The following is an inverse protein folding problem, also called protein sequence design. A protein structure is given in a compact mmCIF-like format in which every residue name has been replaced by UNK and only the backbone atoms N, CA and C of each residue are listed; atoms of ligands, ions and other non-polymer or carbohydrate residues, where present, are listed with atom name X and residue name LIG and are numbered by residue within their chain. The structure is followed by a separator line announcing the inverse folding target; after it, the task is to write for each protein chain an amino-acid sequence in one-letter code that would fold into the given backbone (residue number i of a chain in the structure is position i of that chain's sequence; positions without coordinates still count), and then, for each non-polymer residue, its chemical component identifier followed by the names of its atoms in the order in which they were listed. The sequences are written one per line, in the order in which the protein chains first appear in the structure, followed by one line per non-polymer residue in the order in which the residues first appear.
data_IF_227080188050
#
_entry.id   IF_227080188050
#
_cell.length_a   1.000
_cell.length_b   1.000
_cell.length_c   1.000
_cell.angle_alpha   90.00
_cell.angle_beta   90.00
_cell.angle_gamma   90.00
#
_symmetry.space_group_name_H-M   'P 1'
#
loop_
_entity.id
_entity.type
_entity.pdbx_description
1 polymer ?
#
# COMPACT_ATOMS: atom_id res chain seq x y z
N UNK A 1 -10.40 -30.28 1.18
CA UNK A 1 -10.54 -28.37 1.72
C UNK A 1 -10.14 -28.35 2.87
N UNK A 2 -8.76 -28.80 3.52
CA UNK A 2 -8.00 -28.48 4.97
C UNK A 2 -8.71 -26.97 4.96
N UNK A 3 -9.33 -27.27 6.27
CA UNK A 3 -9.64 -25.22 7.06
C UNK A 3 -8.01 -25.25 7.60
N UNK A 4 -7.27 -24.66 7.58
CA UNK A 4 -6.31 -24.05 8.02
C UNK A 4 -6.84 -23.49 9.57
N UNK A 5 -6.17 -24.32 10.52
CA UNK A 5 -6.56 -24.27 12.10
C UNK A 5 -5.64 -23.03 12.28
N UNK A 6 -4.50 -22.82 11.81
CA UNK A 6 -3.81 -21.60 12.41
C UNK A 6 -4.30 -20.56 12.29
N UNK A 7 -5.01 -20.24 10.86
CA UNK A 7 -5.83 -19.18 10.28
C UNK A 7 -7.29 -19.01 11.13
N UNK A 8 -7.94 -19.78 12.05
CA UNK A 8 -8.83 -19.95 12.42
C UNK A 8 -8.19 -19.74 14.01
N UNK A 9 -7.27 -20.31 14.37
CA UNK A 9 -7.09 -19.53 15.85
C UNK A 9 -6.43 -17.83 16.13
N UNK A 10 -5.85 -17.66 14.74
CA UNK A 10 -4.98 -16.29 14.99
C UNK A 10 -6.57 -15.22 14.71
N UNK A 11 -7.48 -16.00 13.77
CA UNK A 11 -8.68 -14.86 13.57
C UNK A 11 -9.92 -14.71 15.11
N UNK A 12 -9.64 -16.13 15.38
CA UNK A 12 -10.60 -15.93 16.66
C UNK A 12 -9.61 -15.47 17.42
N UNK A 13 -8.85 -14.64 17.84
CA UNK A 13 -7.63 -13.94 18.66
C UNK A 13 -8.70 -12.30 18.67
N UNK A 14 -8.91 -12.13 17.56
CA UNK A 14 -9.49 -10.78 16.97
C UNK A 14 -10.86 -10.36 17.07
N UNK A 15 -11.49 -11.75 16.75
CA UNK A 15 -13.09 -11.15 16.22
C UNK A 15 -14.01 -11.64 17.50
N UNK A 16 -13.99 -10.95 18.59
CA UNK A 16 -14.43 -10.89 19.61
C UNK A 16 -15.61 -11.31 20.24
N UNK A 17 -16.33 -11.95 19.19
CA UNK A 17 -17.72 -12.53 19.18
C UNK A 17 -18.52 -11.84 17.72
N UNK A 18 -19.89 -11.97 17.12
CA UNK A 18 -20.64 -11.34 16.74
C UNK A 18 -20.61 -9.99 16.87
N UNK A 19 -20.34 -9.10 15.72
CA UNK A 19 -21.18 -8.06 15.44
C UNK A 19 -21.68 -7.54 14.76
N UNK A 20 -22.93 -7.61 14.61
CA UNK A 20 -23.74 -7.07 13.87
C UNK A 20 -23.87 -5.80 13.02
N UNK A 21 -23.71 -4.85 13.79
CA UNK A 21 -23.65 -2.94 13.86
C UNK A 21 -22.07 -3.10 12.89
N UNK A 22 -21.24 -4.12 13.30
CA UNK A 22 -20.50 -3.63 12.36
C UNK A 22 -20.13 -4.43 10.66
N UNK A 23 -21.55 -5.35 10.96
CA UNK A 23 -21.24 -6.79 9.79
C UNK A 23 -22.64 -5.38 8.48
N UNK A 24 -23.55 -4.52 9.42
CA UNK A 24 -24.07 -4.05 8.42
C UNK A 24 -23.28 -2.38 8.14
N UNK A 25 -22.44 -1.93 8.75
CA UNK A 25 -22.13 -0.70 8.15
C UNK A 25 -21.05 -0.94 7.57
N UNK A 26 -20.70 -1.85 7.37
CA UNK A 26 -19.62 -2.78 6.20
C UNK A 26 -20.30 -2.75 5.20
N UNK A 27 -21.44 -3.91 5.43
CA UNK A 27 -22.38 -3.59 3.91
C UNK A 27 -23.05 -2.94 3.14
N UNK A 28 -23.21 -1.36 4.01
CA UNK A 28 -23.85 -0.65 3.30
C UNK A 28 -22.64 0.11 3.09
N UNK A 29 -21.59 0.13 3.20
CA UNK A 29 -20.34 1.02 2.48
C UNK A 29 -20.22 -0.15 1.18
N UNK A 30 -20.28 -1.35 0.92
CA UNK A 30 -20.00 -2.13 0.30
C UNK A 30 -21.34 -2.15 -1.16
N UNK A 31 -22.23 -1.86 -0.75
CA UNK A 31 -23.33 -2.40 -1.06
C UNK A 31 -23.67 -0.71 -2.17
N UNK A 32 -22.86 0.35 -2.07
CA UNK A 32 -22.90 1.32 -2.82
C UNK A 32 -22.83 1.08 -4.48
N UNK A 33 -23.61 1.90 -5.59
CA UNK A 33 -23.19 1.30 -6.60
C UNK A 33 -21.72 2.18 -7.31
N UNK A 34 -21.32 3.10 -6.21
CA UNK A 34 -19.99 3.27 -7.00
C UNK A 34 -19.05 2.76 -5.55
N UNK A 35 -17.70 2.50 -5.74
CA UNK A 35 -16.69 2.71 -4.95
C UNK A 35 -15.39 3.62 -4.55
N UNK A 36 -15.81 4.41 -5.14
CA UNK A 36 -15.05 5.97 -5.03
C UNK A 36 -14.98 5.98 -3.48
N UNK A 37 -13.75 6.22 -2.81
CA UNK A 37 -13.37 6.47 -1.82
C UNK A 37 -13.88 5.60 -0.91
N UNK A 38 -13.70 3.93 -1.37
CA UNK A 38 -14.06 3.38 -0.75
C UNK A 38 -13.35 3.18 0.73
N UNK A 39 -11.75 3.18 0.76
CA UNK A 39 -11.16 3.17 1.58
C UNK A 39 -11.06 3.89 2.74
N UNK A 40 -10.90 5.30 2.75
CA UNK A 40 -11.66 5.80 3.86
C UNK A 40 -12.54 5.76 4.55
N UNK A 41 -14.19 5.28 3.49
CA UNK A 41 -14.92 4.88 4.00
C UNK A 41 -15.17 3.75 4.74
N UNK A 42 -14.39 2.35 4.41
CA UNK A 42 -14.14 1.64 5.28
C UNK A 42 -13.19 1.66 6.74
N UNK A 43 -11.80 2.76 6.03
CA UNK A 43 -10.88 2.79 7.28
C UNK A 43 -10.48 5.02 7.44
N UNK A 44 -11.95 5.32 8.11
CA UNK A 44 -11.85 6.65 8.17
C UNK A 44 -10.72 7.11 9.55
N UNK A 45 -10.16 6.08 9.74
CA UNK A 45 -8.60 6.71 10.37
C UNK A 45 -7.27 6.83 9.74
N UNK A 46 -7.23 6.05 8.41
CA UNK A 46 -6.73 6.16 7.46
C UNK A 46 -5.88 7.17 6.99
N UNK A 47 -4.57 7.40 7.13
CA UNK A 47 -3.93 8.67 6.97
C UNK A 47 -2.80 8.72 5.34
N UNK A 48 -2.52 7.66 4.73
CA UNK A 48 -1.68 7.12 3.71
C UNK A 48 -2.30 6.16 3.43
N UNK A 49 -2.18 5.23 2.02
CA UNK A 49 -1.97 4.47 1.43
C UNK A 49 -0.48 4.02 1.00
N UNK A 50 0.51 2.87 1.58
CA UNK A 50 1.30 2.69 1.48
C UNK A 50 1.97 1.15 0.47
N UNK A 51 2.64 1.96 -0.61
CA UNK A 51 2.69 0.86 -2.25
C UNK A 51 3.21 1.31 -3.00
N UNK A 52 4.01 0.61 -3.75
CA UNK A 52 4.89 0.82 -5.05
C UNK A 52 4.43 1.50 -5.98
N UNK A 53 4.77 2.66 -6.45
CA UNK A 53 4.07 3.48 -6.97
C UNK A 53 4.52 3.68 -8.33
N UNK A 54 5.94 3.48 -8.00
CA UNK A 54 7.00 3.55 -9.78
C UNK A 54 7.02 2.58 -10.42
N UNK A 55 7.56 2.69 -11.51
CA UNK A 55 8.30 2.22 -12.70
C UNK A 55 6.77 1.40 -12.97
N UNK A 56 6.68 0.34 -13.28
CA UNK A 56 5.74 -0.47 -13.72
C UNK A 56 4.10 -0.42 -12.88
N UNK A 57 4.39 -0.25 -11.71
CA UNK A 57 3.30 0.11 -10.76
C UNK A 57 2.42 1.81 -10.99
N UNK A 58 3.28 2.48 -11.95
CA UNK A 58 2.91 3.98 -12.02
C UNK A 58 0.98 3.67 -12.85
N UNK A 59 1.22 2.63 -13.74
CA UNK A 59 -0.13 2.71 -14.42
C UNK A 59 -1.24 2.50 -13.62
N UNK A 60 -1.34 1.91 -12.17
CA UNK A 60 -2.62 1.67 -11.28
C UNK A 60 -2.76 3.36 -10.04
N UNK A 61 -1.74 3.65 -10.56
CA UNK A 61 -2.27 5.52 -9.78
C UNK A 61 -3.75 5.43 -9.92
N UNK A 62 -3.65 6.35 -11.20
CA UNK A 62 -5.32 6.26 -11.22
C UNK A 62 -6.72 5.94 -10.54
N UNK A 63 -6.51 3.98 -10.81
CA UNK A 63 -7.05 3.50 -10.11
C UNK A 63 -7.17 3.19 -8.59
N UNK A 64 -6.09 3.97 -8.06
CA UNK A 64 -5.36 3.81 -6.40
C UNK A 64 -5.93 5.52 -6.09
N UNK A 65 -6.21 6.45 -6.84
CA UNK A 65 -6.72 7.68 -6.62
C UNK A 65 -7.87 7.36 -6.58
N UNK A 66 -9.26 6.86 -7.61
CA UNK A 66 -10.49 6.41 -7.38
C UNK A 66 -10.76 5.71 -6.27
N UNK A 67 -9.93 4.63 -5.71
CA UNK A 67 -10.73 4.17 -4.38
C UNK A 67 -9.88 5.15 -3.30
N UNK A 68 -8.80 5.78 -3.37
CA UNK A 68 -8.59 6.42 -1.71
C UNK A 68 -9.22 7.70 -1.78
N UNK A 69 -10.25 8.16 -2.31
CA UNK A 69 -10.17 9.71 -2.22
C UNK A 69 -9.29 10.86 -1.38
N UNK A 70 -8.47 10.60 -2.46
CA UNK A 70 -7.36 12.07 -1.71
C UNK A 70 -6.95 11.28 -1.11
N UNK A 71 -6.45 10.07 -0.22
CA UNK A 71 -5.33 9.56 1.06
C UNK A 71 -3.75 9.59 0.12
N UNK A 72 -2.96 10.21 0.55
CA UNK A 72 -1.79 10.29 -0.01
C UNK A 72 -1.71 9.10 -0.55
N UNK A 73 -0.47 8.77 -1.27
CA UNK A 73 -0.19 7.46 -1.69
C UNK A 73 1.76 7.62 -1.91
N UNK A 74 1.86 6.42 -0.52
CA UNK A 74 3.30 6.59 -0.59
C UNK A 74 3.57 5.48 -0.81
N UNK A 75 5.03 5.76 -1.63
CA UNK A 75 6.14 4.62 -1.91
C UNK A 75 7.35 4.78 -1.07
N UNK A 76 7.61 4.06 -0.26
CA UNK A 76 9.02 4.45 1.26
C UNK A 76 10.03 3.81 0.43
N UNK A 77 10.21 2.69 0.37
CA UNK A 77 11.77 1.55 0.34
C UNK A 77 11.56 1.35 -1.13
N UNK A 78 12.76 1.25 -1.84
CA UNK A 78 13.37 0.85 -3.02
C UNK A 78 14.13 -0.44 -2.65
N UNK A 79 14.15 -1.77 -2.99
CA UNK A 79 14.80 -2.97 -2.35
C UNK A 79 14.41 -3.49 -3.67
N UNK A 80 14.88 -5.05 -3.44
CA UNK A 80 15.11 -6.29 -3.90
C UNK A 80 15.10 -7.25 -3.09
N UNK A 81 15.21 -8.92 -3.31
CA UNK A 81 15.06 -9.86 -2.91
C UNK A 81 16.58 -9.96 -2.24
N UNK A 82 17.81 -9.36 -2.64
CA UNK A 82 19.04 -9.38 -2.98
C UNK A 82 19.42 -7.91 -1.64
N UNK A 83 19.11 -6.94 -1.89
CA UNK A 83 19.30 -5.84 -0.64
C UNK A 83 18.19 -4.55 -0.90
N UNK A 84 18.17 -3.94 0.29
CA UNK A 84 17.30 -2.54 0.49
C UNK A 84 18.44 -1.52 -0.22
N UNK A 85 17.82 -0.91 -1.46
CA UNK A 85 18.84 0.23 -1.69
C UNK A 85 19.07 1.28 -1.15
N UNK A 86 17.09 2.03 -0.63
CA UNK A 86 17.37 3.35 -0.79
C UNK A 86 15.90 3.38 0.03
N UNK A 87 15.33 4.70 0.53
CA UNK A 87 14.11 4.95 1.07
C UNK A 87 13.83 6.05 0.14
N UNK A 88 12.43 6.89 -0.03
CA UNK A 88 12.20 7.98 -0.36
C UNK A 88 11.98 9.28 1.32
N UNK A 89 13.05 10.05 1.29
CA UNK A 89 12.89 11.08 2.34
C UNK A 89 11.53 12.63 2.23
N UNK A 90 10.71 12.16 0.95
CA UNK A 90 9.77 12.81 0.64
C UNK A 90 8.53 12.20 0.39
N UNK A 91 8.34 10.98 1.62
CA UNK A 91 7.11 10.46 1.63
C UNK A 91 5.69 11.46 1.03
N UNK A 92 5.24 12.45 1.08
CA UNK A 92 4.29 12.68 0.51
C UNK A 92 4.74 13.91 -1.04
N UNK A 93 5.75 13.63 -1.13
CA UNK A 93 5.51 13.72 -2.78
C UNK A 93 4.34 12.99 -3.70
N UNK A 94 4.34 13.70 -5.18
CA UNK A 94 3.14 13.11 -5.75
C UNK A 94 3.88 11.82 -6.16
N UNK A 95 3.30 11.04 -6.58
CA UNK A 95 3.61 9.58 -7.21
C UNK A 95 4.51 9.49 -8.58
N UNK A 96 4.48 10.24 -9.10
CA UNK A 96 5.23 11.34 -10.56
C UNK A 96 7.29 11.37 -10.30
N UNK A 97 6.97 12.04 -8.81
CA UNK A 97 8.25 12.74 -8.50
C UNK A 97 8.71 12.31 -7.21
N UNK A 98 8.49 11.17 -6.98
CA UNK A 98 9.16 10.27 -5.80
C UNK A 98 10.59 9.57 -6.50
N UNK A 99 11.74 10.12 -5.72
CA UNK A 99 12.97 9.83 -5.32
C UNK A 99 13.20 9.10 -4.28
N UNK A 100 14.55 7.92 -4.50
CA UNK A 100 15.12 7.13 -3.57
C UNK A 100 16.65 7.57 -3.32
N UNK A 101 17.02 7.97 -1.57
CA UNK A 101 18.30 8.01 -1.56
C UNK A 101 18.49 6.88 -0.67
N UNK A 102 19.70 6.29 -1.87
CA UNK A 102 20.38 4.88 -1.52
C UNK A 102 21.04 5.38 -0.26
N UNK A 103 20.78 4.19 0.27
CA UNK A 103 21.25 3.90 1.88
C UNK A 103 22.82 3.40 2.05
N UNK A 104 24.07 4.40 1.63
CA UNK A 104 25.11 3.37 1.40
C UNK A 104 25.69 3.06 3.05
N UNK A 105 25.03 2.54 3.84
CA UNK A 105 26.01 1.55 4.55
C UNK A 105 24.95 0.16 4.52
N UNK A 106 23.93 -0.07 4.00
CA UNK A 106 23.33 -1.38 3.65
C UNK A 106 24.17 -1.80 2.72
N UNK A 107 24.87 -1.21 1.98
CA UNK A 107 26.04 -2.31 0.58
C UNK A 107 26.49 -1.31 -0.06
N UNK A 108 27.35 -1.83 -0.85
CA UNK A 108 28.56 -1.09 -1.70
C UNK A 108 27.25 -1.11 -3.15
N UNK A 109 28.05 0.33 -3.65
CA UNK A 109 26.62 0.51 -4.78
C UNK A 109 27.55 1.05 -6.27
N UNK A 110 27.62 0.46 -7.10
CA UNK A 110 28.49 0.85 -8.38
C UNK A 110 27.25 1.04 -9.23
N UNK A 111 27.39 2.39 -10.10
CA UNK A 111 26.46 2.59 -11.20
C UNK A 111 27.19 2.25 -12.77
N UNK A 112 26.56 1.66 -13.96
CA UNK A 112 26.99 1.26 -15.18
C UNK A 112 26.52 2.88 -15.80
N UNK A 113 27.44 3.74 -16.95
CA UNK A 113 26.17 4.25 -17.71
C UNK A 113 25.50 3.83 -18.50
N UNK A 114 24.34 4.30 -19.43
CA UNK A 114 23.59 3.59 -19.83
C UNK A 114 23.98 3.86 -21.81
N UNK A 115 24.10 5.44 -21.64
CA UNK A 115 24.29 5.66 -22.86
C UNK A 115 25.95 5.41 -23.79
N UNK A 116 26.39 4.56 -23.75
CA UNK A 116 27.74 4.10 -24.36
C UNK A 116 27.55 2.46 -25.15
N UNK A 117 26.50 3.19 -25.98
CA UNK A 117 26.35 2.10 -26.84
C UNK A 117 26.02 2.62 -28.19
#
# INVERSE_FOLDING_TARGET
MLFDLDCRRSVSTIIGGPNPELADLVEQECSQRSWEGIIPRLWPKAKYIECILTGQMAQYVPILEFYSDKLPLVSKVYGSSESIFGMNVDPLCKPQDVSYIFVSNISYFEFLPVDHG
#
